data_IF_433817302446
#
_entry.id   IF_433817302446
#
_cell.length_a   1.000
_cell.length_b   1.000
_cell.length_c   1.000
_cell.angle_alpha   90.00
_cell.angle_beta   90.00
_cell.angle_gamma   90.00
#
_symmetry.space_group_name_H-M   'P 1'
#
loop_
_entity.id
_entity.type
_entity.pdbx_description
1 polymer ?
#
# COMPACT_ATOMS: atom_id res chain seq x y z
N UNK A 1 -50.87 -3.91 58.50
CA UNK A 1 -50.55 -5.14 57.45
C UNK A 1 -50.72 -4.33 55.96
N UNK A 2 -50.36 -4.20 55.16
CA UNK A 2 -49.24 -4.29 54.26
C UNK A 2 -47.91 -3.56 53.81
N UNK A 3 -47.05 -3.93 53.99
CA UNK A 3 -45.32 -3.46 53.41
C UNK A 3 -45.24 -3.32 52.62
N UNK A 4 -44.75 -2.58 51.63
CA UNK A 4 -44.07 -2.52 50.67
C UNK A 4 -43.27 -3.92 49.99
N UNK A 5 -42.36 -4.06 48.30
CA UNK A 5 -42.26 -3.02 48.11
C UNK A 5 -41.95 -3.01 45.86
N UNK A 6 -41.55 -2.26 45.19
CA UNK A 6 -40.38 -2.31 44.23
C UNK A 6 -41.25 -2.25 42.94
N UNK A 7 -41.73 -1.14 42.23
CA UNK A 7 -41.55 -1.23 40.68
C UNK A 7 -40.36 -0.34 40.78
N UNK A 8 -39.45 -1.30 40.06
CA UNK A 8 -38.57 -0.06 39.85
C UNK A 8 -36.73 -1.67 38.91
N UNK A 9 -37.53 -2.71 38.39
CA UNK A 9 -36.70 -3.38 37.66
C UNK A 9 -36.68 -3.28 35.85
N UNK A 10 -35.35 -2.90 35.31
CA UNK A 10 -35.07 -3.27 34.24
C UNK A 10 -35.81 -2.55 33.01
N UNK A 11 -35.56 -1.59 32.22
CA UNK A 11 -34.98 -0.96 31.28
C UNK A 11 -33.96 0.14 30.50
N UNK A 12 -32.79 -1.21 30.84
CA UNK A 12 -31.55 -0.29 30.70
C UNK A 12 -30.80 -1.19 29.99
N UNK A 13 -30.84 -1.97 28.69
CA UNK A 13 -30.18 -2.97 28.11
C UNK A 13 -30.32 -2.67 26.57
N UNK A 14 -30.31 -1.44 26.01
CA UNK A 14 -30.64 -1.29 24.91
C UNK A 14 -29.46 -0.34 24.24
N UNK A 15 -28.42 -0.20 25.00
CA UNK A 15 -27.76 0.65 23.70
C UNK A 15 -26.91 -0.69 23.74
N UNK A 16 -26.96 -1.81 23.14
CA UNK A 16 -25.70 -2.28 22.31
C UNK A 16 -24.82 -1.32 20.89
N UNK A 17 -24.03 -1.08 21.68
CA UNK A 17 -22.97 -0.49 21.18
C UNK A 17 -22.44 -1.24 19.92
N UNK A 18 -22.73 -0.88 18.75
CA UNK A 18 -21.96 -1.39 17.70
C UNK A 18 -20.87 -0.77 18.11
N UNK A 19 -20.09 -2.49 18.21
CA UNK A 19 -18.66 -2.52 18.27
C UNK A 19 -18.07 -2.29 16.44
N UNK A 20 -17.62 -1.37 16.40
CA UNK A 20 -17.41 -0.97 15.18
C UNK A 20 -15.76 -1.99 14.90
N UNK A 21 -16.31 -3.23 14.43
CA UNK A 21 -15.24 -3.77 14.20
C UNK A 21 -13.87 -3.28 13.49
N UNK A 22 -12.92 -3.41 14.17
CA UNK A 22 -11.91 -2.58 13.73
C UNK A 22 -11.50 -4.23 12.91
N UNK A 23 -11.40 -3.90 11.65
CA UNK A 23 -10.71 -4.77 10.02
C UNK A 23 -9.10 -5.00 10.63
N UNK A 24 -9.41 -6.69 11.17
CA UNK A 24 -7.96 -6.87 11.70
C UNK A 24 -7.39 -7.34 10.48
N UNK A 25 -5.93 -6.96 10.41
CA UNK A 25 -4.85 -6.54 9.50
C UNK A 25 -4.44 -8.59 9.53
N UNK A 26 -4.73 -9.53 8.76
CA UNK A 26 -4.49 -10.77 8.06
C UNK A 26 -3.01 -10.49 7.47
N UNK A 27 -1.99 -10.56 8.29
CA UNK A 27 -0.72 -10.39 7.96
C UNK A 27 -0.08 -12.04 8.15
N UNK A 28 -0.89 -13.07 8.10
CA UNK A 28 -0.55 -14.66 7.80
C UNK A 28 -0.60 -14.97 6.74
N UNK A 29 -1.53 -14.27 6.04
CA UNK A 29 -1.76 -14.53 4.57
C UNK A 29 -0.86 -14.12 3.40
N UNK A 30 -0.02 -15.52 2.69
CA UNK A 30 0.56 -15.27 1.42
C UNK A 30 -0.03 -13.94 0.59
N UNK A 31 1.13 -13.03 0.29
CA UNK A 31 0.28 -11.94 -0.74
C UNK A 31 0.68 -12.70 -2.26
N UNK A 32 -0.27 -11.99 -3.08
CA UNK A 32 0.00 -12.62 -4.39
C UNK A 32 0.68 -11.32 -5.35
N UNK A 33 1.76 -11.24 -6.23
CA UNK A 33 2.16 -10.00 -6.48
C UNK A 33 1.38 -9.76 -7.48
N UNK A 34 0.61 -10.30 -8.73
CA UNK A 34 -0.05 -10.15 -9.25
C UNK A 34 -0.83 -9.33 -9.32
N UNK A 35 -1.52 -9.75 -8.18
CA UNK A 35 -3.26 -9.03 -7.71
C UNK A 35 -2.63 -7.75 -6.69
N UNK A 36 -1.40 -7.62 -5.89
CA UNK A 36 -1.06 -6.17 -5.56
C UNK A 36 -0.46 -5.05 -6.30
N UNK A 37 0.19 -5.50 -7.58
CA UNK A 37 0.06 -4.56 -8.73
C UNK A 37 -0.63 -4.07 -9.85
N UNK A 38 -1.71 -5.18 -10.09
CA UNK A 38 -2.67 -4.58 -11.02
C UNK A 38 -3.94 -4.79 -10.47
N UNK A 39 -4.74 -4.66 -9.42
CA UNK A 39 -5.63 -5.03 -8.65
C UNK A 39 -5.72 -3.00 -8.32
N UNK A 40 -7.10 -2.27 -8.03
CA UNK A 40 -7.99 -3.01 -8.74
C UNK A 40 -8.45 -2.75 -10.25
N UNK A 41 -7.42 -2.67 -11.56
CA UNK A 41 -7.57 -2.95 -12.52
C UNK A 41 -7.66 -1.25 -13.68
N UNK A 42 -7.27 -0.10 -12.34
CA UNK A 42 -6.98 1.29 -13.39
C UNK A 42 -6.38 1.81 -11.96
N UNK A 43 -5.78 3.43 -12.33
CA UNK A 43 -5.17 3.90 -11.29
C UNK A 43 -3.90 4.07 -11.37
N UNK A 44 -3.19 4.84 -9.90
CA UNK A 44 -1.81 4.58 -9.79
C UNK A 44 -1.42 4.33 -8.26
N UNK A 45 -0.52 3.71 -8.36
CA UNK A 45 0.36 3.24 -7.06
C UNK A 45 1.20 4.55 -6.88
N UNK A 46 1.18 4.61 -6.05
CA UNK A 46 2.10 5.80 -5.49
C UNK A 46 3.29 5.39 -4.03
N UNK A 47 4.72 5.35 -4.13
CA UNK A 47 5.32 5.01 -3.44
C UNK A 47 5.18 6.05 -2.29
N UNK A 48 4.65 5.76 -1.04
CA UNK A 48 4.09 6.52 0.54
C UNK A 48 5.52 6.74 0.94
N UNK A 49 6.10 5.47 1.36
CA UNK A 49 6.97 5.67 2.60
C UNK A 49 8.17 4.43 1.57
N UNK A 50 9.45 4.68 1.99
CA UNK A 50 10.85 3.92 1.31
C UNK A 50 11.86 3.89 2.75
N UNK A 51 12.37 3.15 3.18
CA UNK A 51 13.57 2.61 3.98
C UNK A 51 15.14 3.14 2.67
N UNK A 52 14.66 3.01 1.77
CA UNK A 52 15.65 3.14 0.54
C UNK A 52 17.03 4.43 0.77
N UNK A 53 17.85 4.38 0.74
CA UNK A 53 18.40 5.46 0.72
C UNK A 53 18.44 6.55 0.17
N UNK A 54 17.93 6.78 -1.30
CA UNK A 54 17.73 7.20 -3.11
C UNK A 54 16.43 6.94 -3.26
N UNK A 55 15.25 6.70 -2.44
CA UNK A 55 14.22 6.40 -3.18
C UNK A 55 13.61 7.77 -4.04
N UNK A 56 13.30 7.88 -5.45
CA UNK A 56 13.33 8.46 -6.34
C UNK A 56 12.10 9.34 -6.21
N UNK A 57 12.00 10.70 -6.39
CA UNK A 57 10.95 11.71 -6.10
C UNK A 57 9.86 11.44 -7.05
N UNK A 58 8.25 11.86 -5.95
CA UNK A 58 7.24 11.64 -6.47
C UNK A 58 6.91 10.07 -7.19
N UNK A 59 7.71 8.99 -6.96
CA UNK A 59 7.54 7.70 -7.82
C UNK A 59 6.01 7.02 -7.58
N UNK A 60 5.79 6.88 -8.87
CA UNK A 60 4.49 6.07 -9.20
C UNK A 60 4.39 5.27 -10.31
N UNK A 61 3.53 4.64 -10.02
CA UNK A 61 3.38 3.37 -11.24
C UNK A 61 1.81 3.43 -11.17
N UNK A 62 1.41 3.32 -13.16
CA UNK A 62 0.57 3.17 -13.09
C UNK A 62 -0.20 2.05 -13.58
N UNK A 63 -1.40 1.75 -12.87
CA UNK A 63 -2.39 0.23 -13.25
C UNK A 63 -2.02 -0.11 -14.54
N UNK A 64 -1.94 -1.27 -15.00
CA UNK A 64 -2.06 -1.50 -16.32
C UNK A 64 -3.24 -2.16 -16.45
N UNK A 65 -4.13 -1.62 -18.22
CA UNK A 65 -5.62 -1.51 -18.33
C UNK A 65 -5.35 -3.38 -18.77
N UNK A 66 -6.21 -4.38 -18.20
CA UNK A 66 -6.44 -5.57 -19.13
C UNK A 66 -5.32 -6.37 -18.94
N UNK A 67 -4.69 -6.31 -17.52
CA UNK A 67 -2.90 -7.16 -17.07
C UNK A 67 -3.70 -8.84 -17.81
N UNK A 68 -2.61 -9.95 -18.22
CA UNK A 68 -2.46 -10.96 -18.42
C UNK A 68 -0.96 -11.50 -17.35
N UNK A 69 -1.92 -12.33 -16.42
CA UNK A 69 -0.66 -13.26 -16.10
C UNK A 69 0.24 -13.92 -16.90
N UNK A 70 1.82 -14.21 -16.42
CA UNK A 70 2.04 -14.02 -15.32
C UNK A 70 2.71 -12.27 -15.57
N UNK A 71 3.03 -11.63 -17.00
CA UNK A 71 3.28 -10.66 -17.34
C UNK A 71 3.11 -9.71 -17.97
N UNK A 72 3.42 -8.27 -17.53
CA UNK A 72 2.42 -6.97 -17.50
C UNK A 72 3.52 -6.08 -18.03
N UNK A 73 3.02 -4.84 -18.58
CA UNK A 73 4.19 -3.42 -19.03
C UNK A 73 3.42 -2.72 -17.91
N UNK A 74 4.05 -2.19 -17.00
CA UNK A 74 3.92 -1.22 -16.23
C UNK A 74 4.53 0.18 -16.30
N UNK A 75 4.02 1.84 -16.54
CA UNK A 75 4.47 2.76 -16.73
C UNK A 75 5.13 3.46 -15.44
N UNK A 76 6.04 3.47 -15.10
CA UNK A 76 6.52 3.93 -13.65
C UNK A 76 7.17 5.84 -14.05
N UNK A 77 6.30 6.46 -13.14
CA UNK A 77 6.87 7.79 -13.77
C UNK A 77 7.40 8.52 -12.14
N UNK A 78 8.24 9.08 -12.33
CA UNK A 78 9.19 10.11 -11.34
C UNK A 78 9.58 11.28 -11.71
N UNK A 79 10.06 12.18 -10.45
CA UNK A 79 10.70 13.04 -10.73
C UNK A 79 12.25 13.31 -10.65
N UNK A 80 12.95 14.20 -11.17
CA UNK A 80 14.20 14.03 -11.64
C UNK A 80 14.57 15.77 -11.74
N UNK A 81 15.64 16.18 -11.16
CA UNK A 81 15.67 17.47 -11.27
C UNK A 81 14.54 18.75 -11.08
N UNK A 82 13.15 18.41 -10.86
CA UNK A 82 11.72 19.14 -11.17
C UNK A 82 11.11 18.39 -12.60
N UNK A 83 11.55 17.64 -13.23
CA UNK A 83 10.89 17.13 -14.46
C UNK A 83 10.53 15.26 -14.39
N UNK A 84 9.53 15.61 -14.81
CA UNK A 84 8.71 13.88 -14.91
C UNK A 84 9.34 13.26 -15.73
N UNK A 85 10.19 12.02 -15.51
CA UNK A 85 10.81 10.93 -16.14
C UNK A 85 9.58 9.82 -16.24
N UNK A 86 9.75 9.18 -17.41
CA UNK A 86 8.67 8.65 -17.74
C UNK A 86 9.08 6.82 -18.22
N UNK A 87 9.21 5.78 -17.50
CA UNK A 87 9.66 4.57 -17.99
C UNK A 87 8.66 3.29 -18.11
N UNK A 88 8.37 2.40 -19.18
CA UNK A 88 7.36 1.18 -19.33
C UNK A 88 8.41 -0.11 -19.05
N UNK A 89 8.19 -0.11 -17.58
CA UNK A 89 9.05 -1.22 -17.24
C UNK A 89 8.33 -2.76 -17.50
N UNK A 90 8.84 -3.74 -18.15
CA UNK A 90 8.45 -5.62 -18.29
C UNK A 90 8.45 -6.23 -16.64
N UNK A 91 7.22 -6.30 -16.10
CA UNK A 91 7.05 -6.71 -15.05
C UNK A 91 6.61 -8.51 -14.87
N UNK A 92 7.54 -9.25 -14.29
CA UNK A 92 7.06 -10.89 -14.26
C UNK A 92 6.76 -11.15 -12.75
N UNK A 93 5.74 -11.74 -12.28
CA UNK A 93 5.58 -12.28 -11.23
C UNK A 93 5.32 -14.20 -10.61
N UNK A 94 6.10 -14.16 -9.99
CA UNK A 94 5.42 -15.44 -9.33
C UNK A 94 5.38 -15.74 -7.68
N UNK A 95 4.14 -15.63 -7.53
CA UNK A 95 3.58 -15.67 -6.42
C UNK A 95 3.74 -14.33 -5.49
N UNK A 96 4.44 -14.22 -4.07
CA UNK A 96 5.01 -12.61 -3.70
C UNK A 96 5.99 -11.75 -4.52
N UNK A 97 6.72 -13.18 -5.09
CA UNK A 97 7.80 -12.37 -5.84
C UNK A 97 7.76 -11.71 -7.52
N UNK A 98 8.39 -10.49 -7.66
CA UNK A 98 8.34 -9.91 -8.66
C UNK A 98 9.66 -9.42 -9.10
N UNK A 99 10.09 -9.73 -10.74
CA UNK A 99 11.08 -9.06 -11.59
C UNK A 99 11.02 -8.29 -12.60
N UNK A 100 11.20 -7.02 -12.71
CA UNK A 100 10.90 -5.54 -13.54
C UNK A 100 12.42 -5.86 -14.18
N UNK A 101 12.13 -5.37 -15.18
CA UNK A 101 13.16 -5.23 -16.46
C UNK A 101 12.84 -4.10 -17.14
N UNK A 102 13.84 -3.43 -17.48
CA UNK A 102 14.15 -2.43 -18.65
C UNK A 102 15.52 -1.95 -19.27
N UNK A 103 15.24 -2.69 -20.54
CA UNK A 103 16.44 -2.62 -20.92
C UNK A 103 17.85 -3.69 -20.43
N UNK A 104 18.88 -3.52 -20.59
CA UNK A 104 19.79 -4.34 -19.47
C UNK A 104 19.58 -4.42 -17.62
N UNK A 105 18.81 -3.37 -17.29
CA UNK A 105 18.41 -3.28 -15.61
C UNK A 105 17.44 -4.33 -15.41
N UNK A 106 17.44 -5.09 -14.56
CA UNK A 106 16.82 -6.02 -13.71
C UNK A 106 16.99 -5.80 -12.41
N UNK A 107 15.84 -5.50 -12.28
CA UNK A 107 15.32 -5.35 -10.71
C UNK A 107 14.21 -6.56 -9.93
N UNK A 108 14.67 -6.88 -8.51
CA UNK A 108 13.82 -8.03 -7.45
C UNK A 108 13.09 -7.47 -6.56
N UNK A 109 11.64 -8.26 -6.34
CA UNK A 109 11.41 -7.45 -4.87
C UNK A 109 10.36 -9.02 -4.83
N UNK A 110 9.76 -8.63 -2.90
CA UNK A 110 9.01 -9.59 -2.95
C UNK A 110 8.00 -8.70 -2.09
N UNK A 111 6.20 -9.14 -2.75
CA UNK A 111 5.36 -8.32 -1.51
C UNK A 111 5.18 -9.18 -0.73
N UNK A 112 5.52 -8.54 0.69
CA UNK A 112 5.26 -8.93 2.04
C UNK A 112 3.95 -8.77 2.70
N UNK A 113 3.19 -7.90 2.14
CA UNK A 113 1.69 -7.80 2.60
C UNK A 113 1.19 -6.76 1.44
N UNK A 114 -0.49 -7.51 1.15
CA UNK A 114 -1.20 -5.51 0.36
C UNK A 114 -2.72 -6.43 1.15
N UNK A 115 -3.62 -5.04 0.62
CA UNK A 115 -4.29 -5.33 1.08
C UNK A 115 -5.84 -4.90 0.15
N UNK A 116 -5.90 -6.14 -1.19
CA UNK A 116 -6.49 -5.84 -2.40
C UNK A 116 -7.00 -4.74 -3.09
N UNK A 117 -5.70 -4.19 -3.60
CA UNK A 117 -5.83 -3.09 -4.33
C UNK A 117 -5.55 -1.87 -3.76
N UNK A 118 -5.28 -1.43 -2.48
CA UNK A 118 -5.55 -0.25 -1.59
C UNK A 118 -3.96 0.16 -1.73
N UNK A 119 -3.33 -0.81 -1.37
CA UNK A 119 -2.04 -1.04 -0.72
C UNK A 119 -1.49 -2.19 -0.72
N UNK A 120 0.12 -1.88 -0.82
CA UNK A 120 1.34 -3.30 -0.62
C UNK A 120 2.39 -2.98 -0.16
N UNK A 121 3.17 -3.63 0.21
CA UNK A 121 4.42 -3.66 1.37
C UNK A 121 5.45 -4.16 0.35
N UNK A 122 6.59 -4.06 -0.31
CA UNK A 122 7.32 -4.33 -0.75
C UNK A 122 8.75 -4.45 0.18
N UNK A 123 9.39 -5.93 -0.15
CA UNK A 123 11.04 -5.90 0.31
C UNK A 123 11.54 -5.95 -0.81
N UNK A 124 12.83 -5.22 -0.67
CA UNK A 124 13.72 -5.24 -1.66
C UNK A 124 14.84 -6.02 -1.38
N UNK A 125 15.94 -6.77 -2.24
CA UNK A 125 17.18 -7.39 -2.03
C UNK A 125 17.97 -6.69 -1.62
N UNK A 126 18.12 -5.35 -1.18
CA UNK A 126 19.31 -4.13 -0.57
C UNK A 126 18.41 -4.56 0.96
N UNK A 127 17.40 -5.23 1.31
CA UNK A 127 16.76 -5.24 2.41
C UNK A 127 16.04 -3.96 2.93
N UNK A 128 15.79 -2.97 1.89
CA UNK A 128 15.19 -1.95 2.22
C UNK A 128 13.53 -2.58 1.99
N UNK A 129 12.45 -1.68 1.98
CA UNK A 129 11.16 -1.47 2.33
C UNK A 129 10.39 -0.16 1.74
N UNK A 130 9.17 -0.57 0.72
CA UNK A 130 8.78 0.00 -0.02
C UNK A 130 7.14 0.36 0.73
N UNK A 131 6.60 1.60 1.04
CA UNK A 131 4.44 0.89 1.30
C UNK A 131 4.10 2.12 -0.02
N UNK A 132 3.42 1.28 -0.97
CA UNK A 132 2.69 1.63 -1.89
C UNK A 132 1.24 1.84 -1.73
N UNK A 133 0.75 3.18 -1.67
CA UNK A 133 -0.60 3.67 -1.77
C UNK A 133 -1.25 3.74 -3.52
N UNK A 134 -2.41 2.89 -3.69
CA UNK A 134 -3.35 2.91 -4.65
C UNK A 134 -4.32 4.21 -4.10
N UNK A 135 -4.60 5.09 -5.67
CA UNK A 135 -5.14 6.91 -5.70
C UNK A 135 -6.29 6.44 -5.37
N UNK A 136 -7.02 5.35 -5.64
CA UNK A 136 -8.14 5.13 -4.78
C UNK A 136 -8.69 5.21 -3.62
N UNK A 137 -7.34 4.21 -2.66
CA UNK A 137 -7.38 4.19 -1.58
C UNK A 137 -7.73 5.60 -0.38
N UNK A 138 -8.95 5.49 -0.16
CA UNK A 138 -9.38 6.52 1.22
C UNK A 138 -7.87 6.87 2.06
N UNK A 139 -8.33 7.98 2.94
CA UNK A 139 -7.66 8.07 4.58
C UNK A 139 -8.26 6.95 5.29
N UNK A 140 -7.02 6.35 6.09
CA UNK A 140 -7.40 5.11 6.58
C UNK A 140 -7.06 3.88 5.76
N UNK A 141 -7.35 3.65 4.51
CA UNK A 141 -7.58 2.35 3.95
C UNK A 141 -6.32 1.50 3.72
N UNK A 142 -4.92 2.34 4.33
CA UNK A 142 -3.58 2.01 3.67
C UNK A 142 -3.53 1.55 5.13
N UNK A 143 -4.11 1.34 6.57
CA UNK A 143 -3.39 1.67 8.16
C UNK A 143 -2.77 0.10 8.31
N UNK A 144 -3.33 -0.94 7.12
CA UNK A 144 -2.49 -1.92 7.57
C UNK A 144 -1.75 -2.72 6.98
N UNK A 145 -1.36 -2.12 5.80
CA UNK A 145 0.05 -1.85 5.01
C UNK A 145 0.92 -1.27 5.77
N UNK A 146 0.34 0.14 6.58
CA UNK A 146 1.18 0.99 7.41
C UNK A 146 1.41 0.14 8.70
N UNK A 147 0.86 -0.51 9.59
CA UNK A 147 0.97 -1.70 10.90
C UNK A 147 1.97 -2.09 10.07
N UNK A 148 2.15 -3.12 8.74
CA UNK A 148 3.22 -3.88 8.50
C UNK A 148 4.29 -3.40 7.96
N UNK A 149 4.52 -2.37 7.35
CA UNK A 149 5.98 -1.35 6.80
C UNK A 149 6.65 -1.00 8.16
N UNK A 150 5.61 -0.54 8.97
CA UNK A 150 6.10 0.25 10.42
C UNK A 150 6.98 -1.18 11.30
N UNK A 151 6.38 -2.36 11.49
CA UNK A 151 6.57 -3.62 12.10
C UNK A 151 8.26 -3.88 11.17
N UNK A 152 8.34 -4.05 10.34
CA UNK A 152 9.59 -4.32 9.46
C UNK A 152 10.20 -3.53 9.24
N UNK A 153 10.15 -2.37 9.45
CA UNK A 153 11.14 -1.17 9.72
C UNK A 153 11.45 -0.75 10.61
N UNK A 154 10.83 -1.09 12.04
CA UNK A 154 11.72 -0.65 13.19
C UNK A 154 13.46 -0.01 13.57
N UNK A 155 13.69 1.01 13.69
CA UNK A 155 14.81 1.27 13.80
C UNK A 155 15.84 1.67 12.21
N UNK A 156 14.86 1.61 11.89
CA UNK A 156 15.21 2.70 9.67
C UNK A 156 14.85 3.48 9.37
N UNK A 157 15.56 4.65 8.88
CA UNK A 157 15.02 5.82 8.83
C UNK A 157 14.04 5.78 7.57
N UNK A 158 13.20 6.36 7.41
CA UNK A 158 12.03 6.13 6.45
C UNK A 158 11.37 8.00 5.86
N UNK A 159 11.45 7.65 4.54
CA UNK A 159 11.38 8.75 3.77
C UNK A 159 9.77 8.61 3.38
N UNK A 160 9.33 9.78 3.03
CA UNK A 160 8.01 10.22 2.16
C UNK A 160 8.22 10.51 0.48
N UNK A 161 8.56 9.59 -0.56
CA UNK A 161 8.66 10.92 -1.58
C UNK A 161 7.91 11.34 -2.25
N UNK A 162 6.43 11.11 -1.48
CA UNK A 162 5.85 12.05 -2.11
C UNK A 162 5.66 13.70 -1.46
N UNK A 163 6.15 13.67 -0.58
CA UNK A 163 6.25 15.14 0.74
C UNK A 163 7.27 15.75 0.02
N UNK A 164 8.09 15.68 -0.85
CA UNK A 164 8.97 16.23 -1.49
C UNK A 164 8.46 17.73 -2.53
N UNK A 165 9.12 18.70 -1.83
CA UNK A 165 8.70 19.79 -2.58
C UNK A 165 8.45 20.10 -3.97
N UNK A 166 9.56 18.94 -4.78
CA UNK A 166 9.80 18.86 -6.27
C UNK A 166 7.98 17.99 -6.39
N UNK A 167 7.35 17.46 -5.88
CA UNK A 167 6.25 17.16 -6.03
C UNK A 167 5.29 17.72 -5.65
N UNK A 168 5.29 18.70 -4.91
CA UNK A 168 4.34 19.65 -5.11
C UNK A 168 3.86 20.80 -6.00
N UNK A 169 4.90 21.12 -6.70
CA UNK A 169 4.91 22.33 -8.00
C UNK A 169 4.59 21.57 -9.02
N UNK A 170 2.95 21.61 -9.29
CA UNK A 170 1.92 20.89 -10.33
C UNK A 170 1.75 22.08 -11.15
N UNK A 171 2.49 22.77 -11.44
CA UNK A 171 2.71 24.29 -12.46
C UNK A 171 3.90 24.31 -13.00
N UNK A 172 3.65 24.45 -14.49
CA UNK A 172 3.32 25.77 -15.34
C UNK A 172 2.63 24.74 -16.38
#
# INVERSE_FOLDING_TARGET
MVGTPHVLFVSLCLLGGVALAEKECDFKRTPEAWNAITKPGSGVYRLQLSTQENPKDCLRGEVPKNPTAPNVKITMKHKENGEWQSNEWQFHTSGPNITATLGDRTLTGTVIFDDEGKCHVNKYPDGAYGLWKHSSAKDGDAECCRKKFNKETKGKEKKNPQKKESCKTSTS
#
